data_IF_480811121574
#
_entry.id   IF_480811121574
#
_cell.length_a   1.000
_cell.length_b   1.000
_cell.length_c   1.000
_cell.angle_alpha   90.00
_cell.angle_beta   90.00
_cell.angle_gamma   90.00
#
_symmetry.space_group_name_H-M   'P 1'
#
loop_
_entity.id
_entity.type
_entity.pdbx_description
1 polymer ?
#
# COMPACT_ATOMS: atom_id res chain seq x y z
N UNK A 1 -44.39 -17.32 19.18
CA UNK A 1 -44.47 -16.15 20.52
C UNK A 1 -43.38 -14.79 19.64
N UNK A 2 -44.67 -14.24 19.15
CA UNK A 2 -45.70 -13.12 18.88
C UNK A 2 -45.36 -11.94 19.16
N UNK A 3 -44.94 -10.77 17.74
CA UNK A 3 -45.94 -9.85 18.29
C UNK A 3 -45.60 -8.71 18.93
N UNK A 4 -45.28 -7.46 19.07
CA UNK A 4 -45.70 -6.22 18.96
C UNK A 4 -45.17 -5.33 17.91
N UNK A 5 -46.40 -4.76 16.59
CA UNK A 5 -46.74 -4.11 16.15
C UNK A 5 -46.96 -2.98 17.21
N UNK A 6 -46.88 -1.51 17.09
CA UNK A 6 -48.08 -1.01 17.12
C UNK A 6 -47.25 0.72 16.58
N UNK A 7 -47.52 1.16 15.70
CA UNK A 7 -48.46 2.48 15.76
C UNK A 7 -48.14 3.81 16.55
N UNK A 8 -47.58 5.05 15.41
CA UNK A 8 -48.01 6.19 16.04
C UNK A 8 -48.15 6.77 14.34
N UNK A 9 -49.56 7.14 14.48
CA UNK A 9 -49.37 8.05 13.09
C UNK A 9 -50.22 9.28 13.51
N UNK A 10 -50.07 10.30 12.22
CA UNK A 10 -50.56 11.78 12.47
C UNK A 10 -50.77 12.55 13.51
N UNK A 11 -50.14 13.49 13.51
CA UNK A 11 -50.74 15.07 13.97
C UNK A 11 -50.44 16.00 12.58
N UNK A 12 -51.10 16.38 11.60
CA UNK A 12 -51.17 17.69 11.00
C UNK A 12 -51.65 18.40 12.02
N UNK A 13 -50.86 19.53 11.89
CA UNK A 13 -50.87 21.07 12.03
C UNK A 13 -51.70 21.74 11.04
N UNK A 14 -52.94 22.20 11.21
CA UNK A 14 -53.43 23.70 10.55
C UNK A 14 -53.31 24.79 10.98
N UNK A 15 -52.51 25.93 10.59
CA UNK A 15 -52.17 26.81 10.96
C UNK A 15 -51.81 27.68 9.84
N UNK A 16 -51.89 28.20 8.59
CA UNK A 16 -51.74 28.88 7.19
C UNK A 16 -53.43 29.62 6.73
N UNK A 17 -53.69 29.47 7.72
CA UNK A 17 -55.19 30.27 6.95
C UNK A 17 -55.92 31.10 8.04
N UNK A 18 -54.98 32.45 7.88
CA UNK A 18 -55.94 33.91 8.56
C UNK A 18 -54.53 34.94 8.20
N UNK A 19 -54.70 35.22 7.36
CA UNK A 19 -54.17 37.25 7.14
C UNK A 19 -54.26 37.65 5.31
N UNK A 20 -55.71 37.15 5.04
CA UNK A 20 -55.80 37.55 3.69
C UNK A 20 -57.74 38.61 4.10
N UNK A 21 -57.71 39.59 4.82
CA UNK A 21 -58.83 40.45 4.99
C UNK A 21 -58.36 41.48 5.71
N UNK A 22 -57.43 42.88 4.79
CA UNK A 22 -57.32 44.12 5.35
C UNK A 22 -56.63 45.02 4.53
N UNK A 23 -57.33 45.09 3.11
CA UNK A 23 -57.02 46.61 2.47
C UNK A 23 -57.65 47.83 2.64
N UNK A 24 -57.62 48.51 3.11
CA UNK A 24 -58.72 50.38 3.03
C UNK A 24 -58.10 50.60 1.49
N UNK A 25 -59.20 50.93 0.91
CA UNK A 25 -59.30 51.83 -0.14
C UNK A 25 -58.60 52.92 0.24
N UNK A 26 -57.43 53.64 -0.73
CA UNK A 26 -57.34 54.82 -0.86
C UNK A 26 -57.53 55.51 -2.45
N UNK A 27 -58.09 56.53 -2.08
CA UNK A 27 -58.55 57.69 -3.20
C UNK A 27 -57.42 58.29 -4.35
N UNK A 28 -58.05 58.19 -5.54
CA UNK A 28 -57.66 58.58 -6.42
C UNK A 28 -57.04 59.95 -6.49
N UNK A 29 -55.31 60.02 -7.01
CA UNK A 29 -55.08 61.77 -7.60
C UNK A 29 -53.99 61.76 -8.29
N UNK A 30 -54.26 62.25 -9.58
CA UNK A 30 -53.67 63.52 -9.78
C UNK A 30 -52.56 62.59 -11.15
N UNK A 31 -52.84 63.08 -12.32
CA UNK A 31 -51.89 63.34 -13.34
C UNK A 31 -50.79 64.08 -13.24
N UNK A 32 -49.30 63.68 -12.63
CA UNK A 32 -48.31 64.22 -12.77
C UNK A 32 -47.21 63.48 -14.06
N UNK A 33 -47.28 64.51 -15.12
CA UNK A 33 -46.26 63.98 -16.66
C UNK A 33 -45.00 63.23 -15.82
N UNK A 34 -44.64 62.55 -15.69
CA UNK A 34 -43.21 62.25 -15.28
C UNK A 34 -42.83 62.57 -17.20
N UNK A 35 -41.39 63.29 -17.03
CA UNK A 35 -40.37 62.96 -18.18
C UNK A 35 -40.17 62.00 -17.66
N UNK A 36 -39.70 60.89 -18.35
CA UNK A 36 -38.80 59.80 -19.28
C UNK A 36 -38.09 60.42 -19.17
N UNK A 37 -36.70 59.41 -18.16
CA UNK A 37 -35.41 59.63 -18.64
C UNK A 37 -35.07 59.48 -20.06
N UNK A 38 -34.35 60.41 -20.71
CA UNK A 38 -34.06 60.26 -21.99
C UNK A 38 -33.26 59.08 -22.73
N UNK A 39 -33.77 58.63 -23.59
CA UNK A 39 -33.45 57.43 -24.16
C UNK A 39 -31.84 57.27 -24.55
N UNK A 40 -30.92 58.81 -24.47
CA UNK A 40 -29.73 58.15 -24.42
C UNK A 40 -29.20 57.88 -22.87
N UNK A 41 -29.45 58.38 -21.91
CA UNK A 41 -29.86 57.60 -20.76
C UNK A 41 -29.96 56.32 -20.14
N UNK A 42 -31.31 55.94 -20.81
CA UNK A 42 -31.44 54.63 -20.34
C UNK A 42 -29.84 53.68 -21.40
N UNK A 43 -29.85 53.84 -22.62
CA UNK A 43 -28.67 53.36 -23.42
C UNK A 43 -27.76 52.69 -22.61
N UNK A 44 -27.31 54.19 -21.77
CA UNK A 44 -25.50 54.36 -21.12
C UNK A 44 -25.70 53.73 -20.36
N UNK A 45 -27.12 53.24 -19.72
CA UNK A 45 -26.88 52.59 -18.13
C UNK A 45 -27.39 50.96 -18.82
N UNK A 46 -27.61 51.23 -19.67
CA UNK A 46 -27.78 49.00 -20.22
C UNK A 46 -26.79 48.92 -20.57
N UNK A 47 -25.80 49.33 -21.30
CA UNK A 47 -24.45 49.83 -21.53
C UNK A 47 -23.60 48.93 -20.53
N UNK A 48 -23.67 49.93 -19.69
CA UNK A 48 -22.79 49.73 -18.61
C UNK A 48 -22.84 48.88 -17.33
N UNK A 49 -24.29 48.21 -17.15
CA UNK A 49 -24.90 46.84 -16.87
C UNK A 49 -24.43 45.71 -17.23
N UNK A 50 -24.46 46.06 -18.62
CA UNK A 50 -23.87 44.74 -19.46
C UNK A 50 -22.74 44.46 -19.07
N UNK A 51 -21.73 45.45 -18.99
CA UNK A 51 -20.35 45.28 -19.09
C UNK A 51 -19.98 45.21 -17.62
N UNK A 52 -20.93 45.70 -16.30
CA UNK A 52 -20.49 45.16 -15.08
C UNK A 52 -21.02 43.64 -15.07
N UNK A 53 -21.72 42.98 -15.54
CA UNK A 53 -22.15 42.09 -15.66
C UNK A 53 -21.07 40.63 -16.34
N UNK A 54 -20.71 41.49 -17.48
CA UNK A 54 -19.80 40.32 -18.28
C UNK A 54 -18.08 40.27 -17.24
N UNK A 55 -18.15 41.55 -16.74
CA UNK A 55 -16.50 41.29 -15.87
C UNK A 55 -17.44 40.42 -15.04
N UNK A 56 -18.30 40.88 -13.73
CA UNK A 56 -18.65 39.48 -12.97
C UNK A 56 -18.52 38.17 -13.21
N UNK A 57 -18.99 38.06 -14.97
CA UNK A 57 -19.40 36.26 -15.14
C UNK A 57 -17.86 35.85 -15.51
N UNK A 58 -16.71 36.76 -16.28
CA UNK A 58 -15.45 36.53 -16.26
C UNK A 58 -14.63 36.11 -14.74
N UNK A 59 -14.49 36.96 -14.00
CA UNK A 59 -14.37 36.71 -11.79
C UNK A 59 -14.85 35.16 -11.95
N UNK A 60 -15.88 35.18 -12.08
CA UNK A 60 -16.58 34.05 -11.43
C UNK A 60 -16.08 32.59 -12.14
N UNK A 61 -16.05 32.87 -13.53
CA UNK A 61 -15.36 32.00 -14.59
C UNK A 61 -13.63 31.14 -14.17
N UNK A 62 -12.77 32.40 -13.77
CA UNK A 62 -11.43 32.40 -13.61
C UNK A 62 -11.17 31.67 -12.19
N UNK A 63 -12.40 32.41 -11.25
CA UNK A 63 -12.02 31.41 -9.94
C UNK A 63 -12.57 30.32 -10.33
N UNK A 64 -13.89 29.72 -10.72
CA UNK A 64 -14.06 28.83 -10.92
C UNK A 64 -12.60 27.43 -11.65
N UNK A 65 -11.90 28.06 -12.48
CA UNK A 65 -11.05 27.44 -13.41
C UNK A 65 -9.58 27.39 -12.43
N UNK A 66 -9.66 28.00 -11.34
CA UNK A 66 -8.48 28.43 -10.47
C UNK A 66 -8.76 27.24 -9.81
N UNK A 67 -9.93 26.97 -8.95
CA UNK A 67 -10.05 26.10 -7.81
C UNK A 67 -10.34 24.96 -8.29
N UNK A 68 -11.09 24.82 -9.51
CA UNK A 68 -11.26 23.27 -9.74
C UNK A 68 -9.26 22.83 -10.22
N UNK A 69 -8.55 23.93 -10.99
CA UNK A 69 -7.25 23.23 -11.27
C UNK A 69 -6.48 22.70 -9.80
N UNK A 70 -6.72 23.73 -8.60
CA UNK A 70 -5.98 23.13 -7.23
C UNK A 70 -7.14 21.71 -6.85
N UNK A 71 -8.24 21.75 -7.32
CA UNK A 71 -9.10 20.33 -6.68
C UNK A 71 -8.20 19.35 -7.94
N UNK A 72 -7.94 19.70 -9.14
CA UNK A 72 -7.54 18.93 -9.77
C UNK A 72 -6.31 18.09 -9.67
N UNK A 73 -5.14 19.08 -9.00
CA UNK A 73 -3.78 19.17 -8.58
C UNK A 73 -4.02 18.02 -7.14
N UNK A 74 -4.59 18.43 -5.89
CA UNK A 74 -4.91 17.72 -4.56
C UNK A 74 -5.17 16.26 -5.14
N UNK A 75 -6.01 15.93 -6.02
CA UNK A 75 -6.53 14.74 -6.21
C UNK A 75 -5.26 14.14 -7.03
N UNK A 76 -4.56 14.27 -7.82
CA UNK A 76 -3.57 13.60 -8.50
C UNK A 76 -2.35 13.32 -7.68
N UNK A 77 -2.01 14.39 -6.76
CA UNK A 77 -1.16 14.01 -5.65
C UNK A 77 -1.51 13.10 -4.39
N UNK A 78 -2.75 13.17 -3.93
CA UNK A 78 -3.21 11.98 -3.45
C UNK A 78 -3.37 10.87 -4.07
N UNK A 79 -3.37 10.54 -5.26
CA UNK A 79 -4.11 9.85 -5.99
C UNK A 79 -2.33 9.13 -6.26
N UNK A 80 -1.45 9.48 -6.75
CA UNK A 80 0.22 9.75 -6.51
C UNK A 80 0.49 8.94 -5.42
N UNK A 81 -0.01 9.47 -3.98
CA UNK A 81 0.54 8.96 -3.07
C UNK A 81 0.29 7.49 -2.39
N UNK A 82 -1.12 7.55 -3.00
CA UNK A 82 -1.51 6.17 -2.87
C UNK A 82 -1.48 4.46 -4.08
N UNK A 83 -0.45 4.86 -5.24
CA UNK A 83 0.30 4.14 -5.67
C UNK A 83 1.14 3.53 -5.35
N UNK A 84 2.38 4.34 -4.26
CA UNK A 84 3.43 3.52 -3.59
C UNK A 84 2.78 2.72 -1.99
N UNK A 85 2.16 1.29 -2.94
CA UNK A 85 2.24 0.45 -2.63
C UNK A 85 3.66 0.01 -2.26
N UNK A 86 4.13 0.03 -1.39
CA UNK A 86 5.33 -0.97 -1.00
C UNK A 86 5.39 -2.54 -0.91
N UNK A 87 5.65 -2.98 -2.02
CA UNK A 87 5.10 -4.52 -2.24
C UNK A 87 6.08 -5.10 -0.65
N UNK A 88 5.32 -5.70 0.18
CA UNK A 88 6.37 -6.65 1.05
C UNK A 88 7.23 -7.14 0.94
N UNK A 89 8.85 -7.22 1.56
CA UNK A 89 9.74 -7.54 1.14
C UNK A 89 9.27 -9.08 0.78
N UNK A 90 9.89 -9.75 -0.19
CA UNK A 90 10.05 -11.62 0.35
C UNK A 90 11.07 -12.27 0.77
N UNK A 91 11.09 -13.30 1.36
CA UNK A 91 12.50 -13.55 1.82
C UNK A 91 12.34 -15.16 1.56
N UNK A 92 13.05 -15.92 1.31
CA UNK A 92 13.57 -17.09 0.36
C UNK A 92 14.07 -17.36 1.96
N UNK A 93 13.65 -18.55 2.52
CA UNK A 93 14.83 -19.04 3.74
C UNK A 93 15.15 -20.90 3.51
N UNK A 94 16.07 -20.63 3.35
CA UNK A 94 16.31 -22.10 2.76
C UNK A 94 17.65 -22.79 4.20
N UNK A 95 17.92 -24.16 4.31
CA UNK A 95 18.73 -24.61 5.05
C UNK A 95 20.10 -24.92 3.87
N UNK A 96 21.15 -24.68 4.60
CA UNK A 96 21.89 -25.46 3.73
C UNK A 96 22.44 -26.60 3.25
N UNK A 97 22.54 -26.82 1.80
CA UNK A 97 22.64 -27.72 0.97
C UNK A 97 23.52 -29.34 1.97
N UNK A 98 23.64 -30.31 1.31
CA UNK A 98 24.56 -31.51 1.57
C UNK A 98 25.71 -31.04 1.55
N UNK A 99 25.65 -31.14 2.84
CA UNK A 99 27.49 -31.41 2.98
C UNK A 99 28.40 -32.70 3.44
N UNK A 100 29.77 -33.18 2.99
CA UNK A 100 30.74 -33.73 2.51
C UNK A 100 30.78 -34.23 4.58
N UNK A 101 30.84 -35.79 4.16
CA UNK A 101 30.97 -36.71 6.06
C UNK A 101 32.23 -36.65 6.10
N UNK A 102 33.01 -35.78 5.63
CA UNK A 102 34.52 -35.48 6.58
C UNK A 102 34.29 -35.27 7.75
N UNK A 103 34.99 -35.31 8.83
CA UNK A 103 35.28 -35.29 10.06
C UNK A 103 35.87 -33.51 9.86
N UNK A 104 35.08 -32.77 10.72
CA UNK A 104 35.13 -31.39 11.03
C UNK A 104 33.96 -30.31 11.28
N UNK A 105 34.13 -29.44 12.20
CA UNK A 105 33.48 -28.30 12.10
C UNK A 105 32.74 -27.97 11.31
N UNK A 106 33.58 -27.67 10.52
CA UNK A 106 32.98 -26.66 9.11
C UNK A 106 33.01 -27.50 8.09
N UNK A 107 32.31 -28.37 7.38
CA UNK A 107 32.64 -29.13 6.10
C UNK A 107 31.99 -28.21 5.08
N UNK A 108 32.62 -28.80 3.82
CA UNK A 108 32.32 -28.13 2.48
C UNK A 108 31.29 -29.01 2.34
N UNK A 109 30.36 -27.97 1.02
CA UNK A 109 29.26 -29.16 0.45
C UNK A 109 30.04 -30.23 -0.39
N UNK A 110 28.71 -31.31 -0.03
CA UNK A 110 28.88 -32.29 -1.03
C UNK A 110 28.75 -32.15 -2.34
N UNK A 111 29.07 -32.99 -3.38
CA UNK A 111 28.82 -33.06 -4.98
C UNK A 111 27.12 -32.72 -5.14
N UNK A 112 26.13 -33.31 -4.05
CA UNK A 112 25.05 -33.58 -4.05
C UNK A 112 24.63 -31.84 -3.84
N UNK A 113 24.92 -31.52 -2.79
CA UNK A 113 24.96 -30.38 -2.35
C UNK A 113 25.40 -29.00 -3.19
N UNK A 114 26.22 -29.31 -4.09
CA UNK A 114 26.52 -28.09 -5.09
C UNK A 114 25.49 -28.03 -6.07
N UNK A 115 25.14 -29.37 -6.50
CA UNK A 115 24.01 -29.23 -7.24
C UNK A 115 22.47 -28.74 -6.85
N UNK A 116 22.40 -28.96 -5.66
CA UNK A 116 21.41 -28.38 -5.06
C UNK A 116 21.34 -26.93 -4.91
N UNK A 117 22.80 -26.22 -4.72
CA UNK A 117 23.07 -24.74 -4.81
C UNK A 117 22.66 -24.40 -5.89
N UNK A 118 23.27 -24.94 -6.82
CA UNK A 118 22.48 -24.68 -8.33
C UNK A 118 21.46 -24.31 -9.08
N UNK A 119 20.80 -25.65 -8.08
CA UNK A 119 19.29 -25.86 -8.94
C UNK A 119 18.33 -24.58 -7.57
N UNK A 120 18.80 -24.39 -6.67
CA UNK A 120 18.34 -23.02 -5.69
C UNK A 120 18.64 -21.72 -6.86
N UNK A 121 19.65 -21.95 -7.46
CA UNK A 121 20.17 -20.29 -8.13
C UNK A 121 19.21 -19.93 -9.45
N UNK A 122 19.24 -21.29 -10.01
CA UNK A 122 18.27 -21.52 -11.36
C UNK A 122 16.58 -21.44 -10.63
N UNK A 123 15.85 -21.83 -9.65
CA UNK A 123 14.69 -21.43 -8.91
C UNK A 123 14.57 -20.06 -8.79
N UNK A 124 15.11 -18.94 -8.15
CA UNK A 124 15.54 -17.70 -7.92
C UNK A 124 15.53 -16.69 -8.91
N UNK A 125 16.37 -17.34 -10.20
CA UNK A 125 17.08 -16.28 -11.19
C UNK A 125 16.04 -15.31 -11.12
N UNK A 126 14.68 -14.97 -11.52
CA UNK A 126 13.66 -13.88 -11.48
C UNK A 126 12.50 -13.68 -10.34
N UNK A 127 13.55 -14.45 -9.23
CA UNK A 127 13.01 -13.26 -7.64
C UNK A 127 13.29 -12.17 -7.31
N UNK A 128 14.26 -11.63 -7.94
CA UNK A 128 14.83 -9.87 -7.84
C UNK A 128 15.12 -9.91 -6.48
N UNK A 129 16.18 -10.49 -6.01
CA UNK A 129 16.87 -10.97 -4.75
C UNK A 129 18.00 -10.26 -5.44
N UNK A 130 18.07 -8.93 -3.85
CA UNK A 130 18.64 -7.67 -3.71
C UNK A 130 19.72 -7.84 -2.05
N UNK A 131 19.53 -8.57 -1.70
CA UNK A 131 20.53 -8.96 -0.77
C UNK A 131 20.21 -10.66 0.00
N UNK A 132 21.30 -11.11 0.17
CA UNK A 132 22.29 -12.18 0.62
C UNK A 132 22.09 -12.48 1.78
N UNK A 133 22.13 -13.23 2.84
CA UNK A 133 22.10 -13.77 4.20
C UNK A 133 22.85 -15.04 3.96
N UNK A 134 23.84 -14.83 5.29
CA UNK A 134 24.57 -16.43 5.68
C UNK A 134 25.37 -16.32 6.33
N UNK A 135 25.48 -17.67 7.45
CA UNK A 135 26.15 -17.48 8.50
C UNK A 135 27.96 -17.64 8.17
N UNK A 136 28.54 -17.93 9.21
CA UNK A 136 30.15 -17.86 9.14
C UNK A 136 30.65 -19.26 8.59
N UNK A 137 29.30 -20.17 8.39
CA UNK A 137 29.80 -21.37 8.13
C UNK A 137 30.21 -21.75 7.01
N UNK A 138 31.16 -22.09 6.15
CA UNK A 138 31.27 -22.45 4.53
C UNK A 138 30.11 -22.95 4.00
N UNK A 139 29.18 -24.00 4.27
CA UNK A 139 28.06 -25.01 4.12
C UNK A 139 27.07 -24.00 3.47
N UNK A 140 26.86 -22.73 4.11
CA UNK A 140 26.03 -21.87 4.05
C UNK A 140 26.27 -21.07 2.56
N UNK A 141 27.42 -20.62 3.24
CA UNK A 141 28.29 -19.87 1.84
C UNK A 141 27.86 -19.93 0.15
N UNK A 142 28.48 -21.56 0.15
CA UNK A 142 28.60 -22.51 -0.59
C UNK A 142 27.35 -22.68 -1.20
N UNK A 143 26.09 -23.00 -0.16
CA UNK A 143 24.64 -22.62 -0.54
C UNK A 143 24.51 -21.49 -1.51
N UNK A 144 24.57 -19.99 -0.96
CA UNK A 144 24.36 -19.27 -1.40
C UNK A 144 24.91 -18.71 -2.60
N UNK A 145 26.34 -19.08 -2.53
CA UNK A 145 27.16 -18.80 -3.94
C UNK A 145 26.70 -18.53 -5.13
N UNK A 146 26.26 -19.62 -5.95
CA UNK A 146 25.77 -19.21 -7.09
C UNK A 146 24.98 -18.24 -7.14
N UNK A 147 23.76 -18.00 -6.57
CA UNK A 147 22.49 -17.39 -6.04
C UNK A 147 23.00 -15.90 -5.85
N UNK A 148 24.07 -15.61 -5.28
CA UNK A 148 24.62 -14.45 -4.88
C UNK A 148 25.58 -14.03 -6.40
N UNK A 149 26.18 -14.94 -6.52
CA UNK A 149 27.07 -14.97 -7.94
C UNK A 149 26.12 -14.24 -9.19
N UNK A 150 25.02 -14.67 -9.64
CA UNK A 150 23.75 -14.40 -10.49
C UNK A 150 23.25 -13.05 -10.14
N UNK A 151 23.31 -12.91 -8.81
CA UNK A 151 22.40 -11.62 -8.79
C UNK A 151 23.38 -10.23 -8.83
N UNK A 152 25.12 -10.90 -8.96
CA UNK A 152 26.02 -10.13 -8.46
C UNK A 152 25.86 -9.28 -7.20
N UNK A 153 25.56 -9.92 -6.14
CA UNK A 153 25.37 -9.87 -4.79
C UNK A 153 26.76 -10.24 -3.72
N UNK A 154 26.96 -9.33 -2.88
CA UNK A 154 27.94 -10.16 -1.78
C UNK A 154 27.51 -10.54 -0.86
N UNK A 155 27.23 -11.78 -0.35
CA UNK A 155 26.83 -12.19 1.15
C UNK A 155 27.00 -11.64 2.40
N UNK A 156 25.93 -11.26 3.01
CA UNK A 156 26.55 -10.30 4.27
C UNK A 156 26.03 -11.87 5.37
N UNK A 157 27.56 -11.80 6.10
CA UNK A 157 27.92 -12.55 7.42
C UNK A 157 26.74 -12.34 8.78
N UNK A 158 25.78 -13.03 8.88
CA UNK A 158 25.19 -12.90 10.05
C UNK A 158 25.81 -14.24 11.06
N UNK A 159 26.50 -13.96 12.39
CA UNK A 159 26.70 -15.02 13.50
C UNK A 159 25.25 -16.07 13.34
N UNK A 160 25.33 -17.49 13.39
CA UNK A 160 24.40 -18.55 13.50
C UNK A 160 23.74 -18.42 14.84
N UNK A 161 24.22 -18.07 15.42
CA UNK A 161 23.92 -17.57 17.01
C UNK A 161 22.75 -16.36 17.17
N UNK A 162 23.30 -15.53 16.20
CA UNK A 162 22.35 -14.08 16.30
C UNK A 162 21.27 -14.42 15.51
N UNK A 163 20.45 -14.94 16.10
CA UNK A 163 18.47 -15.43 15.28
C UNK A 163 18.05 -14.10 15.60
N UNK A 164 18.10 -13.01 16.65
CA UNK A 164 17.34 -11.87 17.41
C UNK A 164 18.01 -10.85 15.65
N UNK A 165 19.55 -10.33 15.77
CA UNK A 165 20.45 -9.87 14.19
C UNK A 165 19.65 -9.95 13.01
N UNK A 166 19.14 -11.67 12.74
CA UNK A 166 18.94 -11.56 11.63
C UNK A 166 17.73 -11.37 11.38
N UNK A 167 16.75 -11.76 12.54
CA UNK A 167 15.24 -11.29 12.42
C UNK A 167 14.83 -9.74 11.86
N UNK A 168 15.73 -9.31 12.82
CA UNK A 168 15.56 -7.10 12.80
C UNK A 168 16.33 -7.26 11.12
N UNK A 169 17.22 -7.73 10.75
CA UNK A 169 17.80 -7.12 9.05
C UNK A 169 16.45 -7.88 8.37
N UNK A 170 16.41 -9.01 8.30
CA UNK A 170 15.26 -9.43 7.81
C UNK A 170 13.48 -8.35 7.65
N UNK A 171 13.32 -7.87 9.10
CA UNK A 171 12.52 -6.76 9.00
C UNK A 171 12.73 -5.53 8.44
N UNK A 172 13.90 -5.10 8.13
CA UNK A 172 14.15 -4.04 7.63
C UNK A 172 14.51 -4.29 6.14
N UNK A 173 14.42 -5.13 5.58
CA UNK A 173 14.33 -5.23 4.28
C UNK A 173 13.66 -4.12 3.32
N UNK A 174 14.05 -3.24 2.33
CA UNK A 174 13.08 -2.75 1.24
C UNK A 174 13.35 -3.86 0.24
N UNK A 175 13.59 -5.05 0.01
CA UNK A 175 13.60 -5.83 -1.40
C UNK A 175 13.61 -6.89 -0.85
N UNK A 176 13.83 -7.95 -2.24
CA UNK A 176 13.69 -9.64 -2.04
C UNK A 176 14.84 -9.92 -1.26
N UNK A 177 14.90 -10.69 -0.65
CA UNK A 177 16.01 -11.58 0.03
C UNK A 177 16.16 -13.17 0.16
N UNK A 178 17.73 -13.86 0.25
CA UNK A 178 17.89 -15.12 0.41
C UNK A 178 18.56 -15.63 1.84
N UNK A 179 17.60 -16.21 2.62
CA UNK A 179 18.61 -16.33 3.65
C UNK A 179 18.61 -17.87 3.60
N UNK A 180 20.54 -18.43 4.18
CA UNK A 180 20.96 -19.41 4.37
C UNK A 180 21.00 -19.92 6.01
N UNK A 181 20.56 -21.13 6.30
CA UNK A 181 20.41 -20.91 7.90
C UNK A 181 20.98 -22.60 7.60
N UNK A 182 20.55 -22.87 9.06
CA UNK A 182 20.32 -24.36 9.72
C UNK A 182 19.17 -24.76 10.19
N UNK A 183 19.06 -25.99 10.17
CA UNK A 183 18.28 -26.90 10.31
C UNK A 183 17.48 -26.61 12.16
N UNK A 184 18.42 -25.95 12.75
CA UNK A 184 17.83 -25.70 14.03
C UNK A 184 17.60 -24.14 14.10
N UNK A 185 18.44 -23.03 13.26
CA UNK A 185 18.43 -21.72 13.35
C UNK A 185 17.31 -21.39 13.01
N UNK A 186 16.46 -22.08 11.69
CA UNK A 186 15.78 -21.39 10.63
C UNK A 186 13.78 -21.74 11.94
N UNK A 187 14.04 -22.79 12.29
CA UNK A 187 12.59 -22.96 13.32
C UNK A 187 12.49 -21.81 14.33
N UNK A 188 13.89 -21.43 14.68
CA UNK A 188 14.29 -19.66 15.49
C UNK A 188 13.81 -18.67 15.00
N UNK A 189 14.63 -18.82 13.40
CA UNK A 189 14.38 -17.07 12.87
C UNK A 189 12.97 -17.57 12.63
N UNK A 190 11.85 -18.19 11.73
CA UNK A 190 10.57 -18.15 11.86
C UNK A 190 9.75 -17.79 12.91
N UNK A 191 9.82 -17.97 14.23
CA UNK A 191 9.59 -17.80 15.48
C UNK A 191 9.37 -16.25 15.76
N UNK A 192 10.86 -16.17 15.78
CA UNK A 192 11.36 -14.50 15.61
C UNK A 192 10.43 -13.78 14.55
N UNK A 193 10.43 -13.94 13.73
CA UNK A 193 9.21 -13.10 12.32
C UNK A 193 8.24 -13.78 12.69
N UNK A 194 7.80 -14.04 13.92
CA UNK A 194 5.99 -13.40 14.12
C UNK A 194 5.55 -15.17 13.23
N UNK A 195 5.87 -16.37 12.77
CA UNK A 195 5.16 -16.90 11.78
C UNK A 195 4.70 -18.07 13.29
N UNK A 196 3.15 -18.28 13.18
CA UNK A 196 2.61 -19.13 14.72
C UNK A 196 2.69 -20.66 14.49
N UNK A 197 3.49 -20.73 12.71
CA UNK A 197 2.94 -21.79 12.78
C UNK A 197 4.26 -22.95 13.23
N UNK A 198 4.55 -23.81 13.62
CA UNK A 198 5.68 -24.79 14.24
C UNK A 198 6.42 -25.47 12.84
N UNK A 199 7.57 -25.06 12.55
CA UNK A 199 8.71 -24.97 11.97
C UNK A 199 9.76 -26.58 12.28
N UNK A 200 9.27 -27.38 11.70
CA UNK A 200 10.63 -28.82 12.24
C UNK A 200 11.06 -28.98 10.81
N UNK A 201 12.43 -28.80 10.33
CA UNK A 201 12.92 -29.77 9.46
C UNK A 201 13.66 -31.13 9.89
N UNK A 202 13.90 -31.73 8.89
CA UNK A 202 14.05 -33.33 9.72
C UNK A 202 15.26 -33.29 9.05
N UNK A 203 16.90 -33.85 9.98
CA UNK A 203 17.98 -34.17 9.66
C UNK A 203 18.05 -34.08 8.04
N UNK A 204 17.69 -34.98 7.09
CA UNK A 204 18.03 -35.41 5.90
C UNK A 204 17.08 -34.78 4.70
N UNK A 205 16.66 -34.19 5.67
CA UNK A 205 15.64 -32.91 4.18
C UNK A 205 16.64 -31.62 4.20
N UNK A 206 16.93 -31.20 2.64
CA UNK A 206 17.48 -30.05 2.41
C UNK A 206 16.58 -29.83 0.97
N UNK A 207 15.66 -30.08 0.54
CA UNK A 207 14.70 -29.87 -0.43
C UNK A 207 13.38 -28.26 -0.01
N UNK A 208 13.69 -28.10 1.18
CA UNK A 208 12.53 -26.85 1.65
C UNK A 208 13.09 -25.69 1.24
N UNK A 209 12.04 -25.05 0.61
CA UNK A 209 12.27 -23.24 0.65
C UNK A 209 11.27 -22.81 1.00
N UNK A 210 11.06 -21.88 2.07
CA UNK A 210 10.42 -21.10 2.92
C UNK A 210 10.50 -19.93 2.59
N UNK A 211 9.03 -19.99 2.15
CA UNK A 211 8.85 -17.97 1.36
C UNK A 211 8.10 -17.10 2.66
N UNK A 212 8.63 -16.21 2.67
CA UNK A 212 8.36 -15.49 3.87
C UNK A 212 8.20 -14.24 3.00
N UNK A 213 6.49 -13.43 3.35
CA UNK A 213 6.34 -12.46 3.08
C UNK A 213 6.13 -11.33 4.71
N UNK A 214 7.06 -11.09 4.24
CA UNK A 214 7.37 -9.74 5.66
C UNK A 214 6.25 -8.62 5.54
N UNK A 215 5.57 -8.87 5.75
CA UNK A 215 4.61 -7.79 6.80
C UNK A 215 3.56 -8.43 7.74
N UNK A 216 2.76 -7.22 8.45
CA UNK A 216 2.03 -7.99 9.40
C UNK A 216 0.39 -8.13 9.24
N UNK A 217 0.12 -9.25 9.50
CA UNK A 217 0.88 -10.28 10.07
C UNK A 217 1.84 -11.10 9.04
N UNK A 218 3.01 -11.09 9.14
CA UNK A 218 3.45 -12.24 8.23
C UNK A 218 3.17 -13.29 7.35
N UNK A 219 3.31 -13.74 6.31
CA UNK A 219 2.66 -15.02 5.44
C UNK A 219 3.84 -15.92 4.99
N UNK A 220 3.32 -16.91 5.62
CA UNK A 220 4.37 -18.16 5.31
C UNK A 220 4.03 -19.29 3.61
N UNK A 221 4.62 -19.30 3.01
CA UNK A 221 4.47 -20.67 1.67
C UNK A 221 5.37 -21.64 2.12
N UNK A 222 5.26 -22.62 2.07
CA UNK A 222 6.10 -24.27 1.64
C UNK A 222 6.58 -24.58 0.45
N UNK A 223 7.80 -24.44 -0.22
CA UNK A 223 8.12 -25.07 -1.42
C UNK A 223 9.14 -26.34 -1.21
N UNK A 224 9.02 -27.35 -1.88
CA UNK A 224 9.63 -28.28 -2.03
C UNK A 224 10.64 -28.17 -3.62
N UNK A 225 11.95 -28.36 -3.66
CA UNK A 225 12.69 -28.10 -4.60
C UNK A 225 13.40 -29.59 -4.65
N UNK A 226 12.95 -30.50 -5.83
CA UNK A 226 14.15 -31.59 -6.19
C UNK A 226 14.95 -31.82 -6.68
N UNK A 227 16.60 -31.67 -7.51
CA UNK A 227 17.31 -31.49 -7.98
C UNK A 227 17.70 -32.64 -8.55
#
# INVERSE_FOLDING_TARGET
>A
MANRESRRARARDSSQDRWLSRIPNTPSRSSKSAVGPSPTLARTRSMLAAEELRSLSTVRDYTHDVEMKHVVLIISVFLSALLTADAAPIVFIVRHAEKTATSGNDPDLSVAGQKRAEALARILKDSQITTVFVTEFKRTQETAAPTAKEARLNPIVVPANDVAGMAAKVRALDGNALVVGHGNTIPELMKALGIATPIAIPENDYSEIFVVLVHDPPQLFRLHYPF
#
